data_IF_098303927230
#
_entry.id   IF_098303927230
#
_cell.length_a   1.000
_cell.length_b   1.000
_cell.length_c   1.000
_cell.angle_alpha   90.00
_cell.angle_beta   90.00
_cell.angle_gamma   90.00
#
_symmetry.space_group_name_H-M   'P 1'
#
loop_
_entity.id
_entity.type
_entity.pdbx_description
1 polymer ?
#
# COMPACT_ATOMS: atom_id res chain seq x y z
N UNK A 1 -6.70 21.51 16.74
CA UNK A 1 -6.95 20.68 15.73
C UNK A 1 -5.34 20.71 15.01
N UNK A 2 -4.66 19.66 15.23
CA UNK A 2 -3.41 19.23 14.78
C UNK A 2 -3.54 18.67 13.06
N UNK A 3 -3.19 19.30 12.36
CA UNK A 3 -2.94 18.88 10.42
C UNK A 3 -2.01 19.51 10.38
N UNK A 4 -1.63 18.74 8.95
CA UNK A 4 -0.38 19.51 7.83
C UNK A 4 -0.52 19.99 6.98
N UNK A 5 0.11 21.27 7.61
CA UNK A 5 -0.11 22.49 6.15
C UNK A 5 0.14 21.68 5.09
N UNK A 6 -0.79 22.07 4.32
CA UNK A 6 -0.78 21.80 2.77
C UNK A 6 -0.80 20.07 2.30
N UNK A 7 -0.97 19.64 3.29
CA UNK A 7 -1.94 18.30 3.26
C UNK A 7 -0.99 16.76 3.75
N UNK A 8 -1.49 15.64 4.51
CA UNK A 8 -0.45 14.95 4.93
C UNK A 8 0.17 13.90 3.88
N UNK A 9 -0.35 14.07 1.97
CA UNK A 9 0.32 14.00 0.91
C UNK A 9 2.01 13.57 0.71
N UNK A 10 2.18 14.87 1.33
CA UNK A 10 3.29 15.24 1.01
C UNK A 10 4.42 14.55 1.87
N UNK A 11 3.92 13.89 2.93
CA UNK A 11 5.05 13.14 3.07
C UNK A 11 5.46 11.54 2.59
N UNK A 12 4.54 11.14 1.22
CA UNK A 12 4.61 9.63 0.49
C UNK A 12 5.52 10.68 -0.07
N UNK A 13 4.95 11.48 -0.58
CA UNK A 13 5.84 12.68 -1.94
C UNK A 13 6.83 12.68 -1.73
N UNK A 14 7.48 13.72 -0.69
CA UNK A 14 9.08 13.81 -0.29
C UNK A 14 9.63 12.78 -0.12
N UNK A 15 9.10 11.68 0.64
CA UNK A 15 10.16 10.07 0.74
C UNK A 15 10.21 9.54 -0.77
N UNK A 16 9.64 9.59 -2.12
CA UNK A 16 9.51 9.50 -3.03
C UNK A 16 10.21 10.54 -3.78
N UNK A 17 10.61 11.36 -3.67
CA UNK A 17 11.21 12.58 -4.35
C UNK A 17 12.64 11.84 -4.23
N UNK A 18 12.98 11.93 -2.56
CA UNK A 18 14.67 11.88 -1.97
C UNK A 18 14.75 10.26 -2.70
N UNK A 19 13.94 9.12 -2.97
CA UNK A 19 14.24 7.94 -3.39
C UNK A 19 14.07 7.73 -5.01
N UNK A 20 13.51 9.06 -5.50
CA UNK A 20 13.37 9.34 -7.55
C UNK A 20 13.37 8.06 -7.95
N UNK A 21 14.26 7.42 -8.52
CA UNK A 21 13.69 6.35 -9.66
C UNK A 21 13.38 4.96 -9.27
N UNK A 22 13.73 4.88 -7.91
CA UNK A 22 13.53 3.66 -6.77
C UNK A 22 12.09 3.50 -6.96
N UNK A 23 11.37 4.70 -7.30
CA UNK A 23 10.13 4.30 -7.15
C UNK A 23 9.07 4.01 -8.10
N UNK A 24 8.69 2.60 -8.42
CA UNK A 24 7.65 2.20 -9.60
C UNK A 24 6.36 2.52 -9.47
N UNK A 25 6.09 3.85 -9.96
CA UNK A 25 4.43 3.66 -9.81
C UNK A 25 3.70 2.59 -10.64
N UNK A 26 3.07 2.25 -10.39
CA UNK A 26 1.41 1.58 -11.80
C UNK A 26 2.18 0.04 -11.82
N UNK A 27 2.91 -0.51 -10.98
CA UNK A 27 3.36 -2.03 -10.69
C UNK A 27 2.73 -2.77 -9.51
N UNK A 28 1.49 -3.00 -9.85
CA UNK A 28 1.03 -4.05 -9.00
C UNK A 28 1.40 -5.21 -9.15
N UNK A 29 1.77 -5.54 -7.52
CA UNK A 29 2.68 -7.00 -7.25
C UNK A 29 1.50 -8.11 -7.42
N UNK A 30 2.03 -9.15 -8.15
CA UNK A 30 0.97 -9.91 -8.63
C UNK A 30 1.67 -11.56 -7.85
N UNK A 31 2.73 -11.69 -7.81
CA UNK A 31 3.74 -12.83 -7.72
C UNK A 31 4.55 -12.22 -6.76
N UNK A 32 5.24 -13.09 -5.75
CA UNK A 32 6.47 -13.59 -4.71
C UNK A 32 6.76 -14.82 -4.85
N UNK A 33 7.56 -15.31 -5.29
CA UNK A 33 8.45 -16.80 -5.12
C UNK A 33 9.72 -16.34 -4.30
N UNK A 34 10.15 -17.29 -3.44
CA UNK A 34 10.91 -17.38 -2.19
C UNK A 34 11.71 -18.58 -2.68
N UNK A 35 11.35 -19.53 -3.81
CA UNK A 35 12.01 -21.28 -3.73
C UNK A 35 13.37 -21.03 -3.99
N UNK A 36 13.92 -19.93 -4.18
CA UNK A 36 15.44 -19.57 -4.59
C UNK A 36 15.96 -18.79 -3.65
N UNK A 37 17.53 -18.69 -3.99
CA UNK A 37 18.52 -18.15 -3.23
C UNK A 37 18.40 -16.56 -3.26
N UNK A 38 17.50 -15.98 -4.46
CA UNK A 38 16.76 -14.94 -4.50
C UNK A 38 15.18 -15.08 -4.59
N UNK A 39 14.47 -14.15 -4.33
CA UNK A 39 12.95 -13.70 -4.10
C UNK A 39 13.10 -12.99 -5.45
N UNK A 40 11.98 -13.91 -6.30
CA UNK A 40 11.87 -13.11 -7.68
C UNK A 40 9.99 -12.60 -7.17
N UNK A 41 9.76 -11.28 -7.35
CA UNK A 41 9.00 -10.61 -7.67
C UNK A 41 8.41 -10.44 -9.21
N UNK A 42 6.93 -10.88 -9.09
CA UNK A 42 6.61 -10.26 -10.70
C UNK A 42 5.47 -9.09 -10.27
N UNK A 43 4.84 -8.02 -11.21
CA UNK A 43 4.04 -7.00 -11.15
C UNK A 43 2.94 -7.41 -12.56
N UNK A 44 1.72 -6.94 -12.25
CA UNK A 44 1.12 -7.25 -13.12
C UNK A 44 1.58 -7.07 -14.67
N UNK A 45 1.98 -5.71 -15.19
CA UNK A 45 3.19 -5.65 -15.97
C UNK A 45 4.30 -6.71 -16.92
N UNK A 46 3.90 -7.87 -16.01
CA UNK A 46 5.16 -9.26 -16.42
C UNK A 46 6.32 -8.75 -16.02
N UNK A 47 7.06 -7.27 -15.75
CA UNK A 47 8.00 -7.31 -14.84
C UNK A 47 8.57 -8.01 -13.86
N UNK A 48 9.59 -8.42 -14.14
CA UNK A 48 10.30 -9.15 -12.76
C UNK A 48 11.46 -8.14 -12.24
N UNK A 49 11.50 -8.23 -10.75
CA UNK A 49 12.26 -8.07 -9.54
C UNK A 49 13.00 -9.11 -8.97
N UNK A 50 14.41 -8.99 -8.87
CA UNK A 50 15.46 -9.39 -7.93
C UNK A 50 15.46 -9.04 -6.68
N UNK A 51 15.70 -9.85 -5.76
CA UNK A 51 15.72 -9.41 -4.32
C UNK A 51 15.84 -10.06 -3.39
N UNK A 52 17.14 -9.88 -2.35
CA UNK A 52 17.11 -10.60 -1.04
C UNK A 52 16.26 -10.67 0.04
N UNK A 53 15.00 -9.80 0.16
CA UNK A 53 14.02 -9.47 1.06
C UNK A 53 13.02 -8.29 0.19
N UNK A 54 12.32 -8.89 1.01
CA UNK A 54 10.61 -8.20 0.44
C UNK A 54 10.28 -7.76 1.99
N UNK A 55 9.70 -6.39 1.97
CA UNK A 55 8.37 -5.81 2.84
C UNK A 55 7.08 -5.89 2.27
N UNK A 56 6.47 -6.71 2.56
CA UNK A 56 5.01 -6.53 2.35
C UNK A 56 4.26 -5.37 3.49
N UNK A 57 4.42 -4.41 2.57
CA UNK A 57 3.64 -3.05 3.44
C UNK A 57 2.24 -2.62 2.87
N UNK A 58 1.55 -3.65 2.59
CA UNK A 58 0.18 -3.25 2.00
C UNK A 58 -1.14 -4.25 2.88
N UNK A 59 -2.52 -3.45 3.35
CA UNK A 59 -3.00 -4.33 4.21
C UNK A 59 -3.51 -5.85 3.92
N UNK A 60 -3.90 -6.61 4.75
CA UNK A 60 -4.25 -7.68 4.79
C UNK A 60 -4.58 -8.21 3.90
N UNK A 61 -5.96 -7.85 3.60
CA UNK A 61 -7.06 -8.23 2.20
C UNK A 61 -6.50 -7.94 0.67
N UNK A 62 -5.38 -7.17 0.79
CA UNK A 62 -4.60 -6.85 -0.73
C UNK A 62 -3.43 -8.05 -0.80
N UNK A 63 -3.04 -8.63 0.51
CA UNK A 63 -2.19 -9.02 0.42
C UNK A 63 -2.36 -11.01 0.13
N UNK A 64 -4.09 -10.74 0.35
CA UNK A 64 -4.58 -12.23 0.04
C UNK A 64 -4.52 -12.45 -1.74
N UNK A 65 -4.51 -11.56 -2.44
CA UNK A 65 -4.39 -10.91 -3.93
C UNK A 65 -2.82 -11.70 -4.91
N UNK A 66 -1.90 -11.47 -3.43
CA UNK A 66 -0.61 -11.60 -4.42
C UNK A 66 -0.80 -13.67 -4.43
N UNK A 67 -0.29 -14.13 -4.88
CA UNK A 67 0.34 -15.61 -5.52
C UNK A 67 1.65 -15.89 -5.12
N UNK A 68 1.92 -16.43 -3.80
CA UNK A 68 3.45 -16.98 -2.89
C UNK A 68 3.47 -18.20 -3.28
N UNK A 69 5.43 -18.30 -3.50
CA UNK A 69 5.75 -19.71 -3.67
C UNK A 69 6.50 -19.47 -3.03
N UNK A 70 6.80 -20.80 -2.40
CA UNK A 70 6.04 -21.24 -1.28
C UNK A 70 4.98 -20.34 -0.63
N UNK A 71 3.38 -21.61 -0.90
CA UNK A 71 2.34 -20.84 -0.26
C UNK A 71 3.06 -20.49 1.22
N UNK A 72 2.22 -19.12 1.60
CA UNK A 72 2.00 -19.16 3.27
C UNK A 72 1.62 -19.47 4.00
N UNK A 73 2.48 -19.84 5.21
CA UNK A 73 1.27 -21.44 6.11
C UNK A 73 0.13 -20.86 6.34
N UNK A 74 -0.85 -21.90 6.48
CA UNK A 74 -2.39 -22.01 6.60
C UNK A 74 -2.85 -20.86 7.58
N UNK A 75 -2.26 -20.89 8.91
CA UNK A 75 -2.39 -19.86 9.76
C UNK A 75 -2.52 -18.40 8.99
N UNK A 76 -1.39 -18.16 8.15
CA UNK A 76 -1.15 -16.66 8.05
C UNK A 76 -2.29 -16.46 6.45
N UNK A 77 -2.29 -17.39 5.67
CA UNK A 77 -3.49 -17.56 4.42
C UNK A 77 -5.17 -17.44 4.85
N UNK A 78 -5.51 -18.07 6.30
CA UNK A 78 -6.85 -17.86 6.76
C UNK A 78 -6.74 -16.40 7.79
N UNK A 79 -5.66 -15.60 8.20
CA UNK A 79 -5.54 -14.26 8.92
C UNK A 79 -5.88 -13.44 7.55
N UNK A 80 -5.65 -13.54 6.58
CA UNK A 80 -5.20 -12.41 5.35
C UNK A 80 -6.64 -12.19 4.64
N UNK A 81 -6.83 -13.12 4.79
CA UNK A 81 -9.10 -13.44 4.04
C UNK A 81 -10.15 -13.00 5.41
N UNK A 82 -9.54 -12.59 6.60
CA UNK A 82 -11.01 -12.40 7.85
C UNK A 82 -10.45 -11.50 8.44
N UNK A 83 -9.68 -10.18 7.56
CA UNK A 83 -9.94 -8.88 8.12
C UNK A 83 -10.32 -7.91 7.25
N UNK A 84 -11.58 -7.70 6.93
CA UNK A 84 -11.95 -7.07 6.19
C UNK A 84 -11.63 -5.91 6.63
N UNK A 85 -11.78 -4.27 5.71
CA UNK A 85 -11.66 -3.09 5.68
C UNK A 85 -12.61 -2.19 6.40
N UNK A 86 -12.72 -1.60 7.31
CA UNK A 86 -14.27 -0.62 7.14
C UNK A 86 -14.63 0.29 5.84
N UNK A 87 -15.67 0.42 5.83
CA UNK A 87 -16.39 1.13 4.73
C UNK A 87 -16.38 2.90 5.46
N UNK A 88 -16.07 3.66 4.57
CA UNK A 88 -16.29 4.87 4.59
C UNK A 88 -16.17 6.42 3.63
N UNK A 89 -17.45 6.78 3.63
CA UNK A 89 -17.13 7.97 2.79
C UNK A 89 -16.42 9.45 3.39
N UNK A 90 -15.61 10.08 2.67
CA UNK A 90 -15.07 11.90 2.93
C UNK A 90 -15.41 12.17 2.91
N UNK A 91 -16.01 13.23 3.03
CA UNK A 91 -16.92 14.55 2.41
C UNK A 91 -16.66 15.78 2.94
N UNK A 92 -15.89 17.25 2.24
CA UNK A 92 -15.77 18.07 2.70
C UNK A 92 -16.94 19.13 1.84
N UNK A 93 -17.12 19.88 2.59
CA UNK A 93 -18.02 20.76 2.58
C UNK A 93 -17.49 22.76 2.65
N UNK A 94 -17.17 23.13 1.30
CA UNK A 94 -17.11 24.83 1.76
C UNK A 94 -17.63 25.89 1.97
N UNK A 95 -18.04 26.37 2.74
CA UNK A 95 -18.51 27.58 2.36
C UNK A 95 -18.12 28.64 2.94
N UNK A 96 -18.63 30.19 2.30
CA UNK A 96 -17.62 31.43 1.98
C UNK A 96 -17.16 31.66 3.52
N UNK A 97 -18.13 31.64 4.65
CA UNK A 97 -17.27 32.25 5.69
C UNK A 97 -17.28 30.66 6.61
N UNK A 98 -16.74 30.51 7.62
CA UNK A 98 -17.70 29.85 8.73
C UNK A 98 -18.45 30.07 9.54
N UNK A 99 -19.80 30.50 8.86
CA UNK A 99 -20.52 30.99 9.62
C UNK A 99 -21.01 29.80 11.12
N UNK A 100 -20.15 29.00 11.28
CA UNK A 100 -21.00 28.10 12.45
C UNK A 100 -20.43 28.70 13.67
N UNK A 101 -19.05 29.58 13.58
CA UNK A 101 -18.35 30.48 14.57
C UNK A 101 -18.74 32.00 14.87
N UNK A 102 -19.68 31.91 14.39
CA UNK A 102 -20.78 33.29 14.78
C UNK A 102 -21.48 33.03 16.02
N UNK A 103 -21.35 33.83 17.36
CA UNK A 103 -22.42 33.74 18.00
C UNK A 103 -23.46 34.60 17.80
#
# INVERSE_FOLDING_TARGET
ERKFVGGSGQVSERIMDLLGDQVKLNHPVTHVDQSSDNIIIETLNHEHYECKYVINAIPPTLTAKIHFRPELPAERNQLIQRLPMGAIIKCMMYYKEAFWKKK
#
